data_IF_688519222326
#
_entry.id   IF_688519222326
#
_cell.length_a   1.000
_cell.length_b   1.000
_cell.length_c   1.000
_cell.angle_alpha   90.00
_cell.angle_beta   90.00
_cell.angle_gamma   90.00
#
_symmetry.space_group_name_H-M   'P 1'
#
loop_
_entity.id
_entity.type
_entity.pdbx_description
1 polymer ?
#
# COMPACT_ATOMS: atom_id res chain seq x y z
N UNK A 1 -13.71 8.20 8.85
CA UNK A 1 -14.19 7.04 8.37
C UNK A 1 -13.23 5.92 7.65
N UNK A 2 -12.46 6.27 5.94
CA UNK A 2 -11.65 5.88 5.53
C UNK A 2 -10.84 4.89 6.21
N UNK A 3 -9.76 5.80 6.72
CA UNK A 3 -8.46 5.28 8.21
C UNK A 3 -8.82 4.05 8.70
N UNK A 4 -9.57 4.24 9.49
CA UNK A 4 -10.55 3.30 10.53
C UNK A 4 -10.65 2.13 9.74
N UNK A 5 -11.69 2.08 8.87
CA UNK A 5 -11.99 0.93 7.53
C UNK A 5 -10.57 0.22 6.96
N UNK A 6 -9.94 0.93 6.27
CA UNK A 6 -8.45 0.42 5.50
C UNK A 6 -7.68 -0.26 6.79
N UNK A 7 -7.48 0.57 7.85
CA UNK A 7 -6.45 -0.09 8.67
C UNK A 7 -7.15 -1.59 9.55
N UNK A 8 -8.33 -2.08 9.74
CA UNK A 8 -8.96 -3.02 10.48
C UNK A 8 -9.14 -3.60 9.59
N UNK A 9 -9.18 -3.72 7.99
CA UNK A 9 -9.31 -4.48 6.83
C UNK A 9 -7.72 -4.87 6.59
N UNK A 10 -6.82 -3.87 7.02
CA UNK A 10 -5.40 -4.83 6.71
C UNK A 10 -5.01 -5.16 8.15
N UNK A 11 -5.61 -5.34 8.99
CA UNK A 11 -4.84 -5.75 10.02
C UNK A 11 -5.39 -7.26 10.05
N UNK A 12 -7.02 -7.22 10.07
CA UNK A 12 -7.72 -8.55 10.40
C UNK A 12 -7.70 -9.57 9.44
N UNK A 13 -7.01 -8.88 8.28
CA UNK A 13 -6.34 -10.12 6.83
C UNK A 13 -6.08 -10.87 7.25
N UNK A 14 -4.94 -10.93 8.64
CA UNK A 14 -4.10 -12.28 9.10
C UNK A 14 -4.76 -12.95 9.56
N UNK A 15 -5.94 -12.65 9.90
CA UNK A 15 -7.00 -13.82 10.61
C UNK A 15 -7.45 -14.85 9.60
N UNK A 16 -7.83 -14.63 8.21
CA UNK A 16 -7.88 -14.87 7.45
C UNK A 16 -6.58 -15.35 6.21
N UNK A 17 -5.71 -16.10 7.10
CA UNK A 17 -4.51 -16.16 6.19
C UNK A 17 -4.58 -17.74 5.49
N UNK A 18 -5.92 -18.02 5.90
CA UNK A 18 -6.19 -19.98 4.85
C UNK A 18 -6.92 -18.99 3.48
N UNK A 19 -7.53 -17.72 3.62
CA UNK A 19 -7.80 -17.44 2.42
C UNK A 19 -6.85 -17.28 1.34
N UNK A 20 -6.92 -18.20 -0.09
CA UNK A 20 -6.09 -17.32 -0.83
C UNK A 20 -6.07 -15.91 -1.51
N UNK A 21 -4.95 -15.41 -1.77
CA UNK A 21 -4.83 -14.26 -2.29
C UNK A 21 -5.52 -13.73 -3.16
N UNK A 22 -5.71 -15.15 -4.37
CA UNK A 22 -6.72 -15.28 -5.78
C UNK A 22 -7.98 -13.85 -4.79
N UNK A 23 -8.77 -14.70 -3.68
CA UNK A 23 -9.93 -13.93 -3.37
C UNK A 23 -9.89 -12.37 -3.21
N UNK A 24 -8.75 -11.49 -3.30
CA UNK A 24 -8.44 -10.36 -3.88
C UNK A 24 -9.01 -9.62 -5.28
N UNK A 25 -9.18 -10.33 -6.23
CA UNK A 25 -9.65 -9.91 -7.28
C UNK A 25 -11.19 -10.48 -7.48
N UNK A 26 -11.91 -10.94 -6.75
CA UNK A 26 -13.20 -10.86 -6.26
C UNK A 26 -13.44 -9.77 -5.61
N UNK A 27 -13.04 -9.62 -4.23
CA UNK A 27 -12.82 -7.87 -4.07
C UNK A 27 -13.18 -6.64 -4.33
N UNK A 28 -11.56 -6.99 -5.24
CA UNK A 28 -11.95 -6.03 -6.47
C UNK A 28 -12.93 -5.81 -7.42
N UNK A 29 -13.15 -7.32 -7.89
CA UNK A 29 -14.50 -6.80 -8.88
C UNK A 29 -16.04 -6.29 -8.17
N UNK A 30 -16.35 -7.03 -6.78
CA UNK A 30 -17.13 -6.33 -5.91
C UNK A 30 -17.05 -4.73 -5.69
N UNK A 31 -15.92 -4.57 -5.42
CA UNK A 31 -15.72 -2.88 -5.21
C UNK A 31 -16.00 -2.06 -6.41
N UNK A 32 -15.61 -2.86 -7.70
CA UNK A 32 -15.83 -2.05 -8.96
C UNK A 32 -17.14 -2.46 -9.48
N UNK A 33 -17.76 -2.79 -9.20
CA UNK A 33 -19.15 -2.45 -9.11
C UNK A 33 -20.17 -2.05 -8.15
N UNK A 34 -19.91 -2.15 -7.08
CA UNK A 34 -20.48 -0.79 -6.22
C UNK A 34 -20.10 0.85 -6.84
N UNK A 35 -18.42 0.95 -7.31
CA UNK A 35 -18.34 1.89 -7.38
C UNK A 35 -18.85 2.23 -8.72
N UNK A 36 -19.28 1.41 -9.56
CA UNK A 36 -19.94 1.92 -11.02
C UNK A 36 -21.41 2.26 -10.49
N UNK A 37 -21.93 2.12 -9.68
CA UNK A 37 -23.47 1.88 -9.11
C UNK A 37 -23.26 3.38 -8.19
N UNK A 38 -22.31 3.65 -7.84
CA UNK A 38 -21.80 4.87 -6.75
C UNK A 38 -21.93 6.16 -8.20
N UNK A 39 -21.16 5.72 -8.91
CA UNK A 39 -20.91 6.81 -10.51
C UNK A 39 -22.23 7.32 -10.61
N UNK A 40 -23.12 6.37 -10.87
CA UNK A 40 -24.60 7.09 -11.54
C UNK A 40 -25.34 7.39 -10.38
N UNK A 41 -24.41 7.73 -9.37
CA UNK A 41 -25.94 8.18 -7.83
C UNK A 41 -25.31 9.50 -8.04
N UNK A 42 -24.16 9.43 -7.95
CA UNK A 42 -23.13 10.94 -7.39
C UNK A 42 -22.30 11.31 -8.42
N UNK A 43 -21.95 11.27 -9.51
CA UNK A 43 -21.02 12.15 -9.94
C UNK A 43 -21.40 11.51 -11.72
N UNK A 44 -21.16 12.90 -12.26
CA UNK A 44 -21.04 13.40 -13.67
C UNK A 44 -20.56 12.26 -14.68
N UNK A 45 -21.22 11.74 -15.75
CA UNK A 45 -20.63 10.98 -16.48
C UNK A 45 -19.62 11.27 -17.76
N UNK A 46 -18.39 10.75 -17.56
CA UNK A 46 -17.15 11.40 -18.36
C UNK A 46 -16.51 10.41 -18.84
N UNK A 47 -16.55 10.06 -20.47
CA UNK A 47 -15.98 9.28 -21.65
C UNK A 47 -14.51 9.54 -21.29
N UNK A 48 -13.36 8.63 -21.06
CA UNK A 48 -12.05 8.99 -21.21
C UNK A 48 -11.36 9.37 -22.94
N UNK A 49 -10.78 9.78 -23.05
CA UNK A 49 -9.95 10.25 -24.52
C UNK A 49 -8.66 8.55 -24.58
N UNK A 50 -8.15 8.65 -25.85
CA UNK A 50 -7.58 7.84 -25.69
C UNK A 50 -6.30 7.34 -25.34
N UNK A 51 -5.58 7.94 -24.55
CA UNK A 51 -4.76 7.57 -23.87
C UNK A 51 -4.69 7.63 -22.21
N UNK A 52 -6.28 8.29 -21.96
CA UNK A 52 -6.82 8.15 -20.16
C UNK A 52 -6.92 6.43 -20.20
N UNK A 53 -7.48 6.20 -21.58
CA UNK A 53 -8.17 4.53 -21.58
C UNK A 53 -6.79 4.11 -20.97
N UNK A 54 -5.29 4.21 -21.85
CA UNK A 54 -4.00 3.42 -21.38
C UNK A 54 -4.01 3.64 -20.01
N UNK A 55 -3.82 4.85 -19.37
CA UNK A 55 -4.03 5.19 -17.88
C UNK A 55 -4.58 4.34 -17.41
N UNK A 56 -5.91 3.96 -17.69
CA UNK A 56 -7.19 3.38 -16.59
C UNK A 56 -6.71 2.32 -16.49
N UNK A 57 -6.38 1.27 -17.37
CA UNK A 57 -5.65 0.22 -17.74
C UNK A 57 -4.67 -0.41 -17.04
N UNK A 58 -3.50 0.79 -17.07
CA UNK A 58 -2.24 0.82 -16.45
C UNK A 58 -2.38 1.56 -14.68
N UNK A 59 -3.33 1.84 -14.39
CA UNK A 59 -3.22 1.59 -12.97
C UNK A 59 -4.12 0.51 -12.35
N UNK A 60 -5.40 -0.02 -13.30
CA UNK A 60 -5.56 -0.98 -12.75
C UNK A 60 -4.56 -2.21 -12.75
N UNK A 61 -3.87 -2.50 -13.54
CA UNK A 61 -2.60 -3.94 -13.43
C UNK A 61 -2.01 -3.43 -12.42
N UNK A 62 -1.48 -2.35 -12.02
CA UNK A 62 -0.54 -1.99 -11.38
C UNK A 62 -0.98 -1.68 -9.58
N UNK A 63 -1.12 0.18 -10.18
CA UNK A 63 -1.59 0.43 -8.47
C UNK A 63 -3.00 -0.45 -7.62
N UNK A 64 -3.60 -0.31 -8.13
CA UNK A 64 -4.55 -1.07 -7.82
C UNK A 64 -5.12 -2.93 -7.74
N UNK A 65 -4.39 -3.26 -9.03
CA UNK A 65 -4.95 -4.90 -9.21
C UNK A 65 -3.12 -5.29 -8.32
N UNK A 66 -2.36 -5.44 -9.03
CA UNK A 66 -1.04 -5.89 -8.76
C UNK A 66 -0.59 -5.30 -7.37
N UNK A 67 -0.88 -4.26 -7.08
CA UNK A 67 -0.38 -3.76 -5.07
C UNK A 67 -1.20 -4.45 -4.25
N UNK A 68 -2.48 -4.68 -4.51
CA UNK A 68 -2.96 -5.11 -3.45
C UNK A 68 -3.03 -6.85 -3.07
N UNK A 69 -2.79 -7.46 -4.39
CA UNK A 69 -2.20 -8.52 -4.20
C UNK A 69 -0.74 -9.06 -3.79
N UNK A 70 -0.07 -8.02 -3.84
CA UNK A 70 1.38 -7.65 -3.15
C UNK A 70 0.92 -7.54 -1.47
N UNK A 71 0.17 -6.64 -1.46
CA UNK A 71 -0.44 -6.19 -0.32
C UNK A 71 -1.39 -7.14 0.71
N UNK A 72 -1.93 -7.88 0.59
CA UNK A 72 -2.66 -9.35 0.95
C UNK A 72 -1.36 -10.25 1.51
N UNK A 73 -0.41 -10.70 0.38
CA UNK A 73 0.66 -11.44 0.83
C UNK A 73 1.58 -11.23 2.12
N UNK A 74 1.88 -9.31 2.32
CA UNK A 74 2.10 -8.56 2.95
C UNK A 74 1.55 -9.25 3.99
N UNK A 75 0.36 -8.90 4.54
CA UNK A 75 -0.12 -8.31 5.74
C UNK A 75 -0.41 -10.34 6.28
N UNK A 76 -0.80 -10.93 5.19
CA UNK A 76 -0.99 -12.67 5.89
C UNK A 76 0.27 -13.02 6.25
N UNK A 77 1.17 -12.96 5.68
CA UNK A 77 2.88 -14.01 5.82
C UNK A 77 3.67 -12.65 6.00
N UNK A 78 3.59 -11.20 6.21
CA UNK A 78 4.90 -10.15 6.33
C UNK A 78 5.24 -10.28 7.94
N UNK A 79 5.56 -8.55 8.27
CA UNK A 79 5.69 -7.80 9.48
C UNK A 79 4.59 -7.27 9.34
N UNK A 80 3.56 -6.76 9.63
CA UNK A 80 2.65 -6.22 9.58
C UNK A 80 3.16 -4.78 10.30
N UNK A 81 3.65 -5.29 11.49
CA UNK A 81 4.64 -3.28 12.20
C UNK A 81 5.24 -2.54 10.79
N UNK A 82 6.04 -3.56 10.61
CA UNK A 82 7.37 -3.00 9.75
C UNK A 82 6.46 -2.87 8.30
N UNK A 83 5.35 -3.33 7.77
CA UNK A 83 4.82 -3.01 6.54
C UNK A 83 4.00 -1.70 6.78
N UNK A 84 3.45 -1.79 7.73
CA UNK A 84 2.76 -0.41 8.44
C UNK A 84 3.81 0.89 8.35
N UNK A 85 4.94 0.41 8.74
CA UNK A 85 6.10 2.01 8.65
C UNK A 85 6.34 2.01 7.32
N UNK A 86 6.67 0.91 6.39
CA UNK A 86 6.86 1.33 5.46
C UNK A 86 5.72 2.14 4.32
N UNK A 87 4.57 1.78 4.79
CA UNK A 87 3.23 2.54 4.12
C UNK A 87 3.78 4.04 4.09
N UNK A 88 4.48 4.56 4.87
CA UNK A 88 4.51 5.79 5.29
C UNK A 88 5.99 6.43 4.02
N UNK A 89 5.97 5.88 3.30
CA UNK A 89 7.10 5.59 2.09
C UNK A 89 6.16 6.19 0.89
N UNK A 90 5.10 5.81 1.31
CA UNK A 90 4.43 6.04 -0.25
C UNK A 90 4.24 7.54 -0.45
N UNK A 91 3.78 8.65 0.64
CA UNK A 91 3.63 10.17 0.03
C UNK A 91 5.03 10.53 -0.48
N UNK A 92 5.79 9.76 0.30
CA UNK A 92 7.24 10.25 -0.04
C UNK A 92 7.84 9.66 -1.36
N UNK A 93 7.52 8.98 -1.89
CA UNK A 93 7.88 8.19 -3.30
C UNK A 93 7.08 9.24 -4.29
N UNK A 94 5.68 9.27 -3.89
CA UNK A 94 4.89 10.10 -4.48
C UNK A 94 5.09 11.24 -5.51
N UNK A 95 5.58 12.19 -4.22
CA UNK A 95 6.31 13.39 -4.12
C UNK A 95 7.47 13.64 -5.04
N UNK A 96 8.63 12.53 -4.63
CA UNK A 96 9.92 12.24 -5.66
C UNK A 96 9.60 11.66 -6.81
N UNK A 97 8.76 11.11 -7.12
CA UNK A 97 8.23 10.98 -8.50
C UNK A 97 7.94 12.15 -9.46
N UNK A 98 6.89 13.00 -8.17
CA UNK A 98 6.52 13.94 -9.33
C UNK A 98 7.45 15.16 -9.78
N UNK A 99 8.32 15.30 -8.70
CA UNK A 99 9.79 16.38 -8.81
C UNK A 99 9.90 15.93 -9.74
N UNK A 100 10.62 14.37 -9.86
CA UNK A 100 11.68 13.91 -11.08
C UNK A 100 10.85 13.99 -12.04
N UNK A 101 9.27 13.79 -12.70
CA UNK A 101 8.65 13.81 -13.68
C UNK A 101 8.30 15.01 -14.21
N UNK A 102 8.60 16.36 -13.27
CA UNK A 102 8.72 17.84 -13.48
C UNK A 102 7.25 18.41 -13.22
N UNK A 103 5.85 17.88 -12.50
CA UNK A 103 4.71 17.84 -12.17
C UNK A 103 4.71 18.33 -10.68
N UNK A 104 5.96 19.04 -10.01
CA UNK A 104 6.08 19.44 -8.96
C UNK A 104 6.65 19.87 -8.69
N UNK A 105 7.47 21.24 -8.28
CA UNK A 105 8.61 22.46 -7.51
C UNK A 105 8.86 21.45 -6.21
N UNK A 106 10.30 21.00 -6.22
CA UNK A 106 11.23 21.04 -4.98
C UNK A 106 10.99 22.12 -3.62
N UNK A 107 10.19 22.63 -2.95
CA UNK A 107 10.47 23.48 -2.07
C UNK A 107 10.59 23.17 -0.51
N UNK A 108 11.04 23.95 -0.01
CA UNK A 108 11.96 23.65 1.32
C UNK A 108 10.71 22.86 2.28
N UNK A 109 9.62 23.48 1.94
CA UNK A 109 8.37 22.64 2.85
C UNK A 109 8.13 20.78 2.75
N UNK A 110 8.19 20.71 1.28
CA UNK A 110 8.55 19.66 0.67
C UNK A 110 9.67 18.78 1.32
N UNK A 111 11.17 19.22 0.93
CA UNK A 111 12.13 18.66 1.81
C UNK A 111 12.18 18.66 3.49
N UNK A 112 11.39 19.19 4.10
CA UNK A 112 11.30 18.87 5.30
C UNK A 112 9.72 18.13 5.41
N UNK A 113 9.06 17.96 4.74
CA UNK A 113 8.28 16.91 4.83
C UNK A 113 9.13 15.69 4.54
N UNK A 114 9.54 15.14 3.31
CA UNK A 114 10.63 14.53 3.45
C UNK A 114 11.34 13.74 4.65
N UNK A 115 11.93 14.15 4.83
CA UNK A 115 13.12 14.06 6.46
C UNK A 115 12.13 13.99 7.19
N UNK A 116 10.86 14.71 7.98
CA UNK A 116 10.03 14.02 8.63
C UNK A 116 9.50 12.28 8.63
N UNK A 117 9.47 12.21 7.54
CA UNK A 117 8.76 10.79 7.25
C UNK A 117 9.70 9.79 7.44
N UNK A 118 10.87 10.18 6.81
CA UNK A 118 12.01 9.28 6.98
C UNK A 118 12.28 9.08 8.61
N UNK A 119 12.23 10.07 9.35
CA UNK A 119 12.57 9.87 10.41
C UNK A 119 11.34 9.06 11.60
N UNK A 120 10.54 9.91 11.12
CA UNK A 120 8.84 8.95 11.79
C UNK A 120 9.16 7.32 11.42
N UNK A 121 9.28 7.15 10.46
CA UNK A 121 9.70 5.81 9.64
C UNK A 121 11.06 4.98 10.42
N UNK A 122 12.07 5.76 10.92
CA UNK A 122 13.12 5.01 11.29
C UNK A 122 12.96 4.79 12.81
N UNK A 123 11.91 5.91 13.62
CA UNK A 123 11.82 5.55 14.93
C UNK A 123 10.47 4.69 15.06
N UNK A 124 9.24 4.33 14.28
CA UNK A 124 8.46 3.58 13.89
C UNK A 124 8.84 1.83 14.19
N UNK A 125 10.19 1.90 12.87
CA UNK A 125 10.58 0.64 12.81
C UNK A 125 11.22 -0.05 13.90
N UNK A 126 11.89 0.58 15.03
CA UNK A 126 12.57 0.12 16.46
C UNK A 126 14.04 0.22 15.61
N UNK A 127 14.76 0.05 14.80
CA UNK A 127 16.25 0.08 14.99
C UNK A 127 16.97 0.96 15.20
N UNK A 128 16.71 1.99 15.89
CA UNK A 128 17.18 3.27 16.60
C UNK A 128 16.68 2.94 18.15
N UNK A 129 16.20 1.77 18.69
CA UNK A 129 16.02 1.36 20.04
C UNK A 129 16.16 -0.23 20.27
N UNK A 130 15.95 -0.97 19.11
CA UNK A 130 16.32 -2.95 19.48
C UNK A 130 17.56 -2.84 18.42
N UNK A 131 18.76 -3.19 18.69
CA UNK A 131 20.20 -3.97 18.25
C UNK A 131 19.42 -5.32 17.92
N UNK A 132 20.19 -5.45 16.22
CA UNK A 132 19.48 -6.77 16.12
C UNK A 132 20.16 -8.04 16.81
N UNK A 133 19.39 -8.81 17.17
CA UNK A 133 19.22 -10.42 17.65
C UNK A 133 19.32 -11.19 16.82
N UNK A 134 20.57 -11.78 16.93
CA UNK A 134 20.90 -13.29 15.80
C UNK A 134 19.52 -14.28 16.30
N UNK A 135 19.09 -15.01 15.27
CA UNK A 135 17.96 -16.06 15.42
C UNK A 135 18.73 -17.22 16.02
N UNK A 136 18.29 -17.54 17.31
CA UNK A 136 19.28 -18.99 17.65
C UNK A 136 19.09 -19.98 16.33
N UNK A 137 20.51 -20.67 16.00
CA UNK A 137 20.08 -21.71 15.20
C UNK A 137 18.89 -22.62 15.40
N UNK A 138 18.41 -23.25 14.39
CA UNK A 138 17.36 -24.15 15.01
C UNK A 138 18.22 -25.83 15.50
N UNK A 139 17.16 -25.93 16.58
CA UNK A 139 17.52 -27.44 17.03
C UNK A 139 18.02 -27.94 15.87
N UNK A 140 19.10 -28.96 15.51
CA UNK A 140 19.86 -29.51 14.33
C UNK A 140 18.66 -31.08 15.17
N UNK A 141 17.50 -31.58 14.05
CA UNK A 141 17.36 -32.69 14.61
C UNK A 141 18.20 -33.34 14.76
N UNK A 142 17.91 -34.30 15.51
CA UNK A 142 18.72 -35.48 16.49
C UNK A 142 18.39 -36.54 14.96
N UNK A 143 19.73 -36.81 14.13
CA UNK A 143 19.30 -38.11 12.99
C UNK A 143 18.41 -38.85 12.72
#
# INVERSE_FOLDING_TARGET
>A
GCAFTWSSYSVLSRYFGTIPTQAVGGFCAATAVLAWLAHFLFESFVVPDGTEWLAVLMLGLGPVGGAFFTWDVGMKRGNIKLLGTLAYAAPLLSTLLLIALGLASATWSVVVACVLIVCGALLSSGLLTRPWRPIPPLPLDPD
#
